data_IF_647729167109
#
_entry.id   IF_647729167109
#
_cell.length_a   1.000
_cell.length_b   1.000
_cell.length_c   1.000
_cell.angle_alpha   90.00
_cell.angle_beta   90.00
_cell.angle_gamma   90.00
#
_symmetry.space_group_name_H-M   'P 1'
#
loop_
_entity.id
_entity.type
_entity.pdbx_description
1 polymer ?
#
# COMPACT_ATOMS: atom_id res chain seq x y z
N UNK A 1 -28.15 -7.02 7.29
CA UNK A 1 -28.23 -4.99 7.66
C UNK A 1 -26.71 -4.86 8.18
N UNK A 2 -26.26 -3.71 7.98
CA UNK A 2 -24.71 -3.46 8.09
C UNK A 2 -25.02 -2.87 9.36
N UNK A 3 -24.12 -3.33 10.29
CA UNK A 3 -23.67 -3.02 11.27
C UNK A 3 -22.44 -1.53 11.17
N UNK A 4 -22.50 -0.46 11.49
CA UNK A 4 -21.33 0.39 11.65
C UNK A 4 -20.72 1.12 12.80
N UNK A 5 -19.27 0.41 13.26
CA UNK A 5 -18.54 0.85 13.96
C UNK A 5 -17.47 1.99 13.99
N UNK A 6 -17.35 3.32 14.45
CA UNK A 6 -16.21 4.35 14.37
C UNK A 6 -15.70 4.15 15.61
N UNK A 7 -14.31 3.74 15.44
CA UNK A 7 -13.59 4.02 16.18
C UNK A 7 -12.57 5.42 16.36
N UNK A 8 -12.87 6.18 15.51
CA UNK A 8 -11.80 7.77 15.54
C UNK A 8 -13.18 8.53 16.40
N UNK A 9 -12.36 9.30 17.26
CA UNK A 9 -13.05 10.07 18.15
C UNK A 9 -13.40 11.70 17.44
N UNK A 10 -13.04 12.09 16.34
CA UNK A 10 -13.12 13.39 15.66
C UNK A 10 -13.26 12.85 14.08
N UNK A 11 -14.36 12.94 13.46
CA UNK A 11 -14.27 12.60 11.91
C UNK A 11 -14.86 13.72 11.36
N UNK A 12 -14.64 14.40 10.29
CA UNK A 12 -14.80 15.83 9.12
C UNK A 12 -15.96 15.24 8.84
N UNK A 13 -16.89 16.24 8.53
CA UNK A 13 -18.13 15.73 7.62
C UNK A 13 -18.16 15.43 5.99
N UNK A 14 -16.97 15.34 5.87
CA UNK A 14 -16.40 14.77 4.18
C UNK A 14 -15.82 13.37 4.98
N UNK A 15 -15.40 13.35 5.07
CA UNK A 15 -15.43 11.92 6.17
C UNK A 15 -15.91 10.99 6.76
N UNK A 16 -17.20 11.59 6.96
CA UNK A 16 -18.32 11.20 7.15
C UNK A 16 -19.76 10.81 6.46
N UNK A 17 -19.36 11.66 5.02
CA UNK A 17 -20.27 11.11 4.35
C UNK A 17 -19.73 9.83 3.56
N UNK A 18 -18.56 10.28 3.18
CA UNK A 18 -18.05 8.67 2.73
C UNK A 18 -18.06 7.66 3.41
N UNK A 19 -18.13 7.61 4.89
CA UNK A 19 -18.11 6.49 6.15
C UNK A 19 -19.87 6.31 5.50
N UNK A 20 -20.94 7.04 5.43
CA UNK A 20 -22.63 6.69 4.92
C UNK A 20 -22.68 5.96 4.09
N UNK A 21 -21.64 7.03 3.23
CA UNK A 21 -21.69 6.04 1.56
C UNK A 21 -21.81 4.85 1.21
N UNK A 22 -20.63 4.37 2.11
CA UNK A 22 -20.07 2.94 1.72
C UNK A 22 -20.93 1.99 2.43
N UNK A 23 -20.81 2.84 4.08
CA UNK A 23 -21.53 1.79 4.73
C UNK A 23 -23.21 1.45 4.93
N UNK A 24 -24.21 2.42 3.60
CA UNK A 24 -25.21 1.87 3.26
C UNK A 24 -25.01 1.33 1.89
N UNK A 25 -23.95 0.99 1.42
CA UNK A 25 -23.68 0.76 -0.19
C UNK A 25 -24.09 -1.20 -0.42
N UNK A 26 -25.02 -1.30 -1.31
CA UNK A 26 -25.90 -2.41 -1.04
C UNK A 26 -25.02 -3.50 -1.49
N UNK A 27 -23.83 -4.11 -2.00
CA UNK A 27 -22.55 -4.59 -2.07
C UNK A 27 -21.90 -5.04 -0.97
N UNK A 28 -22.28 -4.36 0.61
CA UNK A 28 -21.69 -4.00 1.45
C UNK A 28 -22.55 -4.41 2.93
N UNK A 29 -22.13 -5.76 3.32
CA UNK A 29 -22.63 -6.76 4.79
C UNK A 29 -21.43 -6.58 5.65
N UNK A 30 -22.27 -7.13 6.92
CA UNK A 30 -22.22 -7.43 8.17
C UNK A 30 -21.23 -6.43 9.30
N UNK A 31 -20.42 -6.20 9.59
CA UNK A 31 -19.54 -4.94 9.86
C UNK A 31 -18.86 -3.82 9.25
N UNK A 32 -18.94 -3.24 9.42
CA UNK A 32 -18.06 -2.36 8.69
C UNK A 32 -17.43 -1.50 9.97
N UNK A 33 -16.57 -1.57 10.40
CA UNK A 33 -15.27 -0.78 10.66
C UNK A 33 -14.64 0.37 10.86
N UNK A 34 -14.54 1.05 11.09
CA UNK A 34 -13.84 2.38 10.80
C UNK A 34 -12.30 2.75 12.01
N UNK A 35 -11.57 2.64 11.13
CA UNK A 35 -10.29 2.80 11.92
C UNK A 35 -10.00 4.53 12.61
N UNK A 36 -8.99 4.46 13.47
CA UNK A 36 -9.46 5.88 14.41
C UNK A 36 -8.34 6.76 12.93
N UNK A 37 -7.40 6.37 12.33
CA UNK A 37 -6.32 6.92 11.45
C UNK A 37 -7.32 7.39 10.15
N UNK A 38 -8.75 7.17 10.04
CA UNK A 38 -10.01 7.61 9.68
C UNK A 38 -9.53 8.95 8.65
N UNK A 39 -9.57 9.00 7.20
CA UNK A 39 -9.51 10.44 6.80
C UNK A 39 -10.27 10.34 5.20
N UNK A 40 -10.35 11.24 4.86
CA UNK A 40 -11.36 11.95 3.36
C UNK A 40 -9.90 10.71 2.52
N UNK A 41 -10.58 10.16 2.06
CA UNK A 41 -9.89 9.62 0.63
C UNK A 41 -10.61 9.41 -0.60
N UNK A 42 -9.57 8.98 -1.66
CA UNK A 42 -10.27 9.12 -2.96
C UNK A 42 -11.19 7.96 -3.56
N UNK A 43 -12.28 8.54 -3.43
CA UNK A 43 -13.63 7.92 -3.56
C UNK A 43 -14.57 7.38 -2.61
N UNK A 44 -13.07 6.75 -2.02
CA UNK A 44 -14.10 5.86 -0.58
C UNK A 44 -12.93 5.81 0.81
N UNK A 45 -12.95 6.09 2.31
CA UNK A 45 -12.91 6.38 2.98
C UNK A 45 -11.50 5.68 3.65
N UNK A 46 -10.50 6.26 3.82
CA UNK A 46 -9.38 6.03 4.46
C UNK A 46 -9.72 5.08 6.01
N UNK A 47 -8.34 4.13 6.42
CA UNK A 47 -9.31 3.33 7.70
C UNK A 47 -10.76 2.25 7.13
N UNK A 48 -11.06 2.12 6.24
CA UNK A 48 -11.89 1.44 6.55
C UNK A 48 -11.98 -0.09 6.30
N UNK A 49 -12.62 -0.73 6.43
CA UNK A 49 -13.06 -2.64 6.88
C UNK A 49 -14.38 -2.56 6.71
N UNK A 50 -14.37 -3.99 5.77
CA UNK A 50 -16.14 -4.42 5.49
C UNK A 50 -15.48 -5.77 4.43
N UNK A 51 -16.92 -5.96 4.25
CA UNK A 51 -17.19 -7.10 3.29
C UNK A 51 -17.90 -6.60 2.07
N UNK A 52 -17.79 -7.70 1.28
CA UNK A 52 -18.45 -7.14 -0.44
C UNK A 52 -19.11 -8.53 -0.47
N UNK A 53 -20.47 -8.39 -0.57
CA UNK A 53 -21.66 -9.38 -1.13
C UNK A 53 -22.12 -9.63 -2.25
N UNK A 54 -21.95 -10.52 -3.58
CA UNK A 54 -22.17 -10.32 -4.56
C UNK A 54 -21.72 -9.55 -5.51
N UNK A 55 -21.04 -8.54 -5.29
CA UNK A 55 -20.21 -7.58 -6.46
C UNK A 55 -19.29 -7.06 -5.47
N UNK A 56 -17.77 -6.77 -6.26
CA UNK A 56 -17.18 -5.82 -5.74
C UNK A 56 -16.64 -4.04 -6.27
N UNK A 57 -16.37 -3.76 -5.36
CA UNK A 57 -16.05 -1.92 -5.66
C UNK A 57 -15.01 -1.53 -5.42
N UNK A 58 -14.16 -1.97 -7.07
CA UNK A 58 -12.44 -1.56 -6.99
C UNK A 58 -11.84 -0.44 -6.09
N UNK A 59 -12.38 0.42 -6.85
CA UNK A 59 -12.17 2.07 -5.85
C UNK A 59 -12.42 1.94 -4.41
N UNK A 60 -12.62 0.99 -3.59
CA UNK A 60 -12.76 1.01 -2.38
C UNK A 60 -11.59 0.23 -2.01
N UNK A 61 -10.85 -0.54 -2.55
CA UNK A 61 -9.54 -1.17 -2.55
C UNK A 61 -8.58 0.09 -2.57
N UNK A 62 -8.69 0.80 -3.40
CA UNK A 62 -8.46 1.77 -3.66
C UNK A 62 -7.17 1.61 -5.27
N UNK A 63 -6.36 2.64 -5.51
CA UNK A 63 -5.44 2.79 -7.04
C UNK A 63 -4.15 2.12 -6.78
N UNK A 64 -3.66 1.90 -5.31
CA UNK A 64 -2.54 1.28 -5.25
C UNK A 64 -2.73 0.36 -4.42
N UNK A 65 -3.12 -1.13 -5.52
CA UNK A 65 -3.36 -2.14 -4.54
C UNK A 65 -2.21 -3.27 -3.98
N UNK A 66 -2.44 -3.74 -2.91
CA UNK A 66 -0.86 -4.10 -1.79
C UNK A 66 -0.04 -3.19 -1.49
N UNK A 67 -0.64 -2.09 -1.66
CA UNK A 67 0.11 -1.05 -1.00
C UNK A 67 0.17 -1.31 0.46
N UNK A 68 1.28 -1.35 0.97
CA UNK A 68 1.94 -1.92 2.50
C UNK A 68 3.23 -1.80 2.67
N UNK A 69 4.02 -2.06 4.15
CA UNK A 69 5.02 -1.92 4.57
C UNK A 69 5.76 -3.60 5.50
N UNK A 70 6.83 -3.31 4.96
CA UNK A 70 8.15 -4.20 5.49
C UNK A 70 8.61 -4.24 6.47
N UNK A 71 8.94 -4.02 7.54
CA UNK A 71 9.82 -4.42 8.42
C UNK A 71 10.66 -5.55 8.33
N UNK A 72 12.42 -5.66 8.50
CA UNK A 72 13.07 -6.49 9.10
C UNK A 72 14.39 -5.84 9.92
N UNK A 73 14.80 -7.01 10.64
CA UNK A 73 15.71 -6.48 11.34
C UNK A 73 16.98 -6.22 10.68
N UNK A 74 18.39 -5.66 10.88
CA UNK A 74 19.16 -5.67 10.28
C UNK A 74 20.24 -5.63 11.28
N UNK A 75 20.65 -7.27 11.57
CA UNK A 75 21.34 -8.02 12.67
C UNK A 75 22.99 -8.24 12.77
N UNK A 76 23.46 -7.36 13.76
CA UNK A 76 24.59 -7.56 13.80
C UNK A 76 25.22 -5.79 13.58
N UNK A 77 24.31 -4.76 13.02
CA UNK A 77 25.05 -3.66 12.39
C UNK A 77 24.47 -3.18 13.50
N UNK A 78 25.52 -1.88 14.11
CA UNK A 78 24.88 -0.73 14.70
C UNK A 78 25.23 0.21 13.99
N UNK A 79 24.16 1.33 14.37
CA UNK A 79 24.30 2.70 13.81
C UNK A 79 25.62 3.15 13.03
N UNK A 80 26.63 3.62 14.54
CA UNK A 80 28.12 4.31 13.99
C UNK A 80 28.35 3.47 12.74
N UNK A 81 28.57 2.24 12.80
CA UNK A 81 28.59 1.78 11.26
C UNK A 81 28.56 1.92 10.27
N UNK A 82 27.07 2.95 10.52
CA UNK A 82 26.68 3.09 8.86
C UNK A 82 26.60 4.32 8.46
N UNK A 83 27.82 4.57 7.35
CA UNK A 83 27.77 5.55 6.11
C UNK A 83 26.79 5.99 5.81
N UNK A 84 25.51 7.03 6.07
CA UNK A 84 24.76 7.19 5.34
C UNK A 84 24.66 7.66 4.23
N UNK A 85 25.41 8.58 3.72
CA UNK A 85 25.33 9.14 2.31
C UNK A 85 26.15 8.14 1.26
N UNK A 86 26.85 7.10 1.80
CA UNK A 86 27.01 5.58 0.66
C UNK A 86 25.90 4.65 0.70
N UNK A 87 25.12 4.68 1.83
CA UNK A 87 23.68 4.12 2.12
C UNK A 87 22.65 4.76 0.66
N UNK A 88 22.83 5.93 0.98
CA UNK A 88 21.83 6.94 0.25
C UNK A 88 22.32 6.87 -1.37
N UNK A 89 23.41 7.19 -1.94
CA UNK A 89 24.05 6.56 -2.81
C UNK A 89 24.21 5.16 -3.43
N UNK A 90 23.80 3.84 -2.38
CA UNK A 90 23.63 2.37 -2.93
C UNK A 90 22.28 3.01 -3.62
N UNK A 91 21.08 2.95 -2.50
CA UNK A 91 19.76 3.17 -2.35
C UNK A 91 19.28 3.76 -3.68
N UNK A 92 19.79 5.25 -4.17
CA UNK A 92 19.66 6.07 -5.14
C UNK A 92 19.72 5.06 -6.44
N UNK A 93 21.03 4.71 -6.60
CA UNK A 93 21.49 3.62 -7.60
C UNK A 93 20.99 2.48 -8.22
N UNK A 94 20.58 1.83 -6.81
CA UNK A 94 19.94 0.55 -7.36
C UNK A 94 18.31 0.55 -6.91
N UNK A 95 17.33 1.48 -6.62
CA UNK A 95 16.20 1.36 -6.64
C UNK A 95 15.50 2.54 -6.81
N UNK A 96 14.83 2.63 -7.98
CA UNK A 96 14.42 3.84 -8.82
C UNK A 96 13.16 4.49 -8.21
N UNK A 97 13.30 5.87 -7.92
CA UNK A 97 12.21 6.44 -6.94
C UNK A 97 11.22 7.09 -7.90
N UNK A 98 10.15 7.56 -7.63
CA UNK A 98 9.10 8.46 -7.54
C UNK A 98 8.13 7.51 -9.16
N UNK A 99 8.61 8.10 -10.43
CA UNK A 99 7.84 7.65 -11.60
C UNK A 99 8.93 6.89 -12.74
N UNK A 100 10.36 6.56 -12.13
CA UNK A 100 11.18 6.15 -12.40
C UNK A 100 11.16 4.66 -12.81
N UNK A 101 12.31 3.66 -13.33
CA UNK A 101 11.84 2.26 -13.72
C UNK A 101 12.83 1.68 -13.98
N UNK A 102 13.48 0.43 -14.12
CA UNK A 102 14.64 -0.42 -14.39
C UNK A 102 14.56 -0.03 -15.72
N UNK A 103 15.74 0.17 -16.61
CA UNK A 103 16.00 0.35 -17.75
C UNK A 103 16.48 -1.29 -18.61
N UNK A 104 17.21 -2.36 -17.27
CA UNK A 104 18.00 -3.08 -17.90
C UNK A 104 17.59 -4.41 -16.83
N UNK A 105 17.46 -5.51 -16.82
CA UNK A 105 16.73 -6.83 -15.82
C UNK A 105 18.16 -6.96 -14.87
N UNK A 106 19.08 -6.36 -15.10
CA UNK A 106 20.18 -6.55 -13.89
C UNK A 106 19.69 -6.59 -12.58
N UNK A 107 18.89 -5.68 -11.88
CA UNK A 107 18.07 -6.63 -10.89
C UNK A 107 17.75 -7.46 -10.17
N UNK A 108 16.64 -7.81 -11.39
CA UNK A 108 16.07 -9.08 -11.53
C UNK A 108 17.17 -10.20 -11.95
N UNK A 109 18.42 -9.97 -12.57
CA UNK A 109 19.40 -11.35 -12.65
C UNK A 109 20.05 -11.45 -11.06
N UNK A 110 20.26 -10.02 -10.89
CA UNK A 110 21.17 -10.04 -9.12
C UNK A 110 20.06 -11.04 -8.34
N UNK A 111 19.15 -10.73 -8.46
CA UNK A 111 17.59 -11.23 -7.13
C UNK A 111 17.72 -12.66 -7.71
N UNK A 112 17.53 -13.03 -8.77
CA UNK A 112 17.73 -14.40 -9.00
C UNK A 112 19.09 -15.45 -9.08
N UNK A 113 20.57 -14.81 -8.86
CA UNK A 113 21.36 -15.22 -8.20
C UNK A 113 21.32 -15.59 -6.61
N UNK A 114 19.98 -15.08 -6.10
CA UNK A 114 20.02 -15.14 -4.74
C UNK A 114 18.48 -15.67 -4.59
N UNK A 115 17.73 -15.72 -4.95
CA UNK A 115 16.14 -16.37 -4.64
C UNK A 115 16.10 -16.77 -6.38
N UNK A 116 16.48 -17.50 -6.51
CA UNK A 116 15.71 -18.35 -8.16
C UNK A 116 14.49 -18.58 -8.02
N UNK A 117 13.65 -19.07 -7.01
CA UNK A 117 12.47 -19.27 -7.10
C UNK A 117 11.54 -18.29 -7.02
N UNK A 118 11.62 -17.26 -6.27
CA UNK A 118 11.17 -15.84 -5.70
C UNK A 118 11.25 -15.06 -7.71
N UNK A 119 12.72 -14.63 -7.93
CA UNK A 119 12.74 -14.69 -9.00
C UNK A 119 12.09 -15.36 -10.44
N UNK A 120 11.85 -16.55 -10.51
CA UNK A 120 10.87 -17.28 -11.36
C UNK A 120 9.33 -16.39 -11.23
N UNK A 121 8.71 -16.66 -9.67
CA UNK A 121 7.85 -15.88 -9.64
C UNK A 121 7.45 -14.81 -9.74
N UNK A 122 8.71 -13.88 -9.88
CA UNK A 122 8.43 -11.87 -9.86
C UNK A 122 8.37 -12.36 -11.73
N UNK A 123 9.02 -12.70 -12.48
CA UNK A 123 9.35 -13.05 -14.09
C UNK A 123 8.02 -13.86 -14.80
N UNK A 124 7.43 -14.78 -13.71
CA UNK A 124 5.96 -15.31 -13.87
C UNK A 124 4.83 -13.81 -13.71
N UNK A 125 4.90 -12.90 -13.06
CA UNK A 125 3.93 -12.23 -12.61
C UNK A 125 4.02 -10.67 -13.52
N UNK A 126 5.35 -10.48 -13.81
CA UNK A 126 5.74 -9.46 -14.72
C UNK A 126 5.53 -9.89 -16.40
N UNK A 127 5.16 -10.85 -16.85
CA UNK A 127 5.02 -12.13 -18.13
C UNK A 127 3.34 -11.92 -18.27
N UNK A 128 2.53 -12.38 -16.64
CA UNK A 128 1.29 -12.68 -16.59
C UNK A 128 0.93 -10.49 -16.70
N UNK A 129 1.47 -9.51 -16.21
CA UNK A 129 1.20 -8.53 -16.64
C UNK A 129 1.09 -7.92 -17.90
N UNK A 130 2.14 -7.84 -18.64
CA UNK A 130 2.32 -7.53 -19.76
C UNK A 130 1.37 -8.51 -21.27
N UNK A 131 1.37 -9.98 -20.62
CA UNK A 131 0.88 -10.35 -21.61
C UNK A 131 -0.37 -10.35 -21.57
N UNK A 132 -1.37 -11.41 -20.37
CA UNK A 132 -2.41 -11.65 -19.97
C UNK A 132 -3.32 -10.04 -19.61
N UNK A 133 -2.56 -9.02 -18.96
CA UNK A 133 -3.25 -7.65 -18.52
C UNK A 133 -3.01 -6.95 -19.50
N UNK A 134 -2.28 -6.16 -19.91
CA UNK A 134 -1.92 -5.24 -20.58
C UNK A 134 -2.61 -5.66 -22.50
N UNK A 135 -1.85 -6.46 -22.29
CA UNK A 135 -1.91 -7.00 -24.13
C UNK A 135 -3.41 -7.63 -24.81
N UNK A 136 -3.65 -8.33 -24.02
CA UNK A 136 -5.31 -9.24 -23.86
C UNK A 136 -6.01 -7.54 -23.38
N UNK A 137 -6.36 -8.07 -21.93
CA UNK A 137 -7.80 -7.76 -21.62
C UNK A 137 -7.60 -5.74 -21.70
N UNK A 138 -6.48 -4.97 -21.52
CA UNK A 138 -6.32 -4.04 -21.65
C UNK A 138 -6.54 -3.53 -23.71
N UNK A 139 -5.94 -4.48 -24.20
CA UNK A 139 -5.47 -4.10 -25.82
C UNK A 139 -4.30 -3.22 -26.20
N UNK A 140 -3.98 -3.25 -24.93
CA UNK A 140 -2.70 -1.89 -25.19
C UNK A 140 -0.90 -2.50 -25.03
N UNK A 141 0.01 -2.34 -25.87
CA UNK A 141 1.35 -2.55 -25.22
C UNK A 141 1.51 -1.63 -23.72
N UNK A 142 2.10 -2.00 -22.33
CA UNK A 142 2.64 -1.37 -21.72
C UNK A 142 3.60 -0.02 -22.26
N UNK A 143 4.00 0.82 -22.16
CA UNK A 143 4.81 1.93 -22.36
C UNK A 143 6.43 1.06 -21.79
N UNK A 144 6.57 0.72 -20.40
CA UNK A 144 7.93 0.21 -19.80
C UNK A 144 7.00 -1.56 -19.75
N UNK A 145 7.86 -2.12 -19.56
CA UNK A 145 7.50 -3.68 -19.46
C UNK A 145 7.35 -3.52 -18.01
N UNK A 146 6.43 -4.68 -17.55
CA UNK A 146 6.09 -4.68 -15.85
C UNK A 146 7.31 -4.78 -15.00
N UNK A 147 8.18 -6.12 -15.74
CA UNK A 147 9.06 -6.62 -14.80
C UNK A 147 10.27 -5.13 -14.68
N UNK A 148 10.18 -4.17 -15.37
CA UNK A 148 11.05 -2.99 -14.63
C UNK A 148 10.53 -2.34 -13.57
N UNK A 149 9.31 -2.27 -13.07
CA UNK A 149 8.82 -1.56 -12.05
C UNK A 149 8.79 -2.78 -10.84
N UNK A 150 9.61 -3.63 -11.22
CA UNK A 150 9.91 -4.61 -9.27
C UNK A 150 11.12 -4.09 -9.37
N UNK A 151 11.00 -4.16 -7.59
CA UNK A 151 12.21 -3.03 -7.16
C UNK A 151 12.20 -2.20 -7.34
N UNK A 152 11.37 -1.17 -7.00
CA UNK A 152 10.73 0.16 -7.45
C UNK A 152 10.28 0.34 -6.06
N UNK A 153 10.93 1.83 -5.67
CA UNK A 153 9.89 2.46 -4.58
C UNK A 153 8.50 3.33 -4.85
N UNK A 154 9.20 4.19 -6.06
CA UNK A 154 7.26 4.81 -6.61
C UNK A 154 7.88 6.34 -5.33
N UNK A 155 6.63 6.98 -5.72
CA UNK A 155 6.50 8.26 -5.19
C UNK A 155 5.32 8.46 -3.86
N UNK A 156 5.07 9.53 -3.88
CA UNK A 156 3.59 9.67 -2.86
C UNK A 156 3.77 10.01 -1.51
N UNK A 157 3.80 8.44 -0.59
CA UNK A 157 4.06 8.20 0.77
C UNK A 157 5.05 6.82 0.62
N UNK A 158 5.52 6.67 -0.42
CA UNK A 158 6.09 5.62 -0.13
C UNK A 158 7.74 5.72 0.36
N UNK A 159 8.60 5.05 0.90
CA UNK A 159 10.01 5.21 1.59
C UNK A 159 10.33 4.38 1.83
N UNK A 160 11.43 4.74 2.47
CA UNK A 160 12.38 3.22 2.65
C UNK A 160 12.86 4.32 3.73
N UNK A 161 13.06 3.84 5.38
CA UNK A 161 13.62 4.26 6.74
C UNK A 161 14.24 3.09 7.32
N UNK A 162 15.45 3.53 8.17
CA UNK A 162 15.87 2.62 8.58
C UNK A 162 15.44 3.18 10.38
N UNK A 163 15.23 2.57 10.78
CA UNK A 163 14.85 2.86 12.35
C UNK A 163 15.69 2.07 13.49
N UNK A 164 16.29 2.99 14.74
CA UNK A 164 16.96 2.05 15.82
C UNK A 164 15.66 2.11 16.94
N UNK A 165 15.68 0.81 17.41
CA UNK A 165 15.05 0.44 19.05
C UNK A 165 15.55 1.10 20.35
N UNK A 166 14.79 1.60 21.01
CA UNK A 166 15.65 1.73 22.43
C UNK A 166 16.85 0.64 22.92
N UNK A 167 16.61 -0.02 22.56
CA UNK A 167 17.98 -1.20 22.88
C UNK A 167 19.29 -1.15 21.65
N UNK A 168 19.22 -0.29 21.02
CA UNK A 168 20.29 0.33 19.59
C UNK A 168 20.28 -0.68 18.46
N UNK A 169 19.14 -1.64 18.41
CA UNK A 169 18.90 -2.90 17.21
C UNK A 169 18.31 -1.92 16.23
N UNK A 170 18.72 -2.24 14.56
CA UNK A 170 18.41 -1.38 13.70
C UNK A 170 17.49 -2.11 12.93
N UNK A 171 16.77 -1.67 12.51
CA UNK A 171 15.27 -2.13 11.61
C UNK A 171 15.26 -1.38 9.88
N UNK A 172 15.07 -1.65 8.80
CA UNK A 172 14.81 -1.33 7.81
C UNK A 172 13.36 -1.74 7.66
N UNK A 173 12.90 -0.46 7.20
CA UNK A 173 11.61 -0.13 7.10
C UNK A 173 11.46 -0.10 5.19
N UNK A 174 10.59 -0.55 4.30
CA UNK A 174 10.19 -0.76 3.35
C UNK A 174 8.39 -0.42 2.84
N UNK A 175 8.43 1.18 2.50
CA UNK A 175 6.62 1.01 2.11
C UNK A 175 6.59 1.19 0.32
N UNK A 176 5.76 0.24 0.11
CA UNK A 176 5.59 0.21 -1.35
C UNK A 176 4.57 -0.60 -1.74
N UNK A 177 4.29 -0.28 -3.06
CA UNK A 177 2.83 -0.88 -3.87
C UNK A 177 2.63 -1.73 -4.93
N UNK A 178 1.82 -1.92 -5.65
CA UNK A 178 2.07 -2.90 -6.98
C UNK A 178 2.00 -1.44 -7.99
N UNK A 179 2.27 -0.40 -7.59
CA UNK A 179 3.23 0.00 -8.97
C UNK A 179 1.99 0.46 -9.86
N UNK A 180 2.63 0.98 -11.37
CA UNK A 180 1.67 1.10 -12.39
C UNK A 180 0.87 0.23 -12.71
N UNK A 181 1.30 -1.13 -12.49
CA UNK A 181 0.43 -2.17 -12.39
C UNK A 181 -0.89 -2.32 -11.82
N UNK A 182 -1.02 -2.38 -10.71
CA UNK A 182 -2.08 -1.92 -9.77
C UNK A 182 -2.83 -0.75 -10.06
N UNK A 183 -2.04 0.04 -10.46
CA UNK A 183 -2.60 1.50 -10.68
C UNK A 183 -3.75 1.35 -11.93
N UNK A 184 -3.41 0.91 -12.92
CA UNK A 184 -4.04 0.14 -14.71
C UNK A 184 -5.08 -0.87 -14.13
N UNK A 185 -4.90 -2.04 -12.88
CA UNK A 185 -5.48 -2.82 -12.98
C UNK A 185 -6.93 -2.31 -12.56
N UNK A 186 -7.11 -1.10 -11.13
CA UNK A 186 -7.95 -0.77 -10.01
C UNK A 186 -8.70 0.21 -11.74
N UNK A 187 -7.92 1.31 -11.90
CA UNK A 187 -8.56 2.23 -13.14
C UNK A 187 -9.54 1.17 -14.04
N UNK A 188 -8.80 -0.13 -14.69
CA UNK A 188 -9.73 -0.41 -15.73
C UNK A 188 -10.72 -1.02 -15.41
N UNK A 189 -10.62 -1.80 -13.91
CA UNK A 189 -12.02 -2.41 -13.44
C UNK A 189 -13.16 -1.38 -12.69
N UNK A 190 -12.43 -0.29 -12.10
CA UNK A 190 -13.48 1.06 -12.09
C UNK A 190 -14.12 0.96 -13.14
N UNK A 191 -13.44 1.70 -14.48
CA UNK A 191 -14.37 1.63 -15.85
C UNK A 191 -14.76 0.64 -16.28
N UNK A 192 -14.86 -0.50 -15.80
CA UNK A 192 -16.03 -1.21 -15.95
C UNK A 192 -17.07 -1.57 -15.36
N UNK A 193 -16.93 -0.90 -14.26
CA UNK A 193 -17.83 -0.86 -13.10
C UNK A 193 -18.79 0.17 -13.84
N UNK A 194 -18.12 1.53 -13.71
CA UNK A 194 -19.15 2.64 -14.43
C UNK A 194 -20.09 2.61 -15.79
N UNK A 195 -19.60 1.07 -16.53
CA UNK A 195 -20.11 1.43 -17.64
C UNK A 195 -21.08 0.14 -17.65
N UNK A 196 -20.83 -0.67 -16.92
CA UNK A 196 -21.79 -1.87 -15.96
C UNK A 196 -23.00 -0.71 -15.61
N UNK A 197 -23.01 -0.04 -14.46
CA UNK A 197 -24.11 0.63 -14.16
C UNK A 197 -24.96 2.08 -14.82
N UNK A 198 -24.15 2.18 -15.61
CA UNK A 198 -24.79 3.42 -16.87
C UNK A 198 -25.58 2.73 -17.61
N UNK A 199 -25.27 1.44 -17.34
CA UNK A 199 -26.53 0.77 -18.81
C UNK A 199 -27.43 -0.32 -17.86
N UNK A 200 -27.04 -0.23 -16.69
CA UNK A 200 -28.37 -1.07 -15.67
C UNK A 200 -28.87 0.10 -15.32
N UNK A 201 -30.36 -0.15 -14.82
CA UNK A 201 -31.10 0.77 -13.87
C UNK A 201 -30.66 0.47 -12.48
N UNK A 202 -29.32 0.00 -12.20
CA UNK A 202 -29.28 0.10 -10.92
C UNK A 202 -28.53 1.03 -10.30
N UNK A 203 -28.10 2.02 -11.38
CA UNK A 203 -27.59 2.98 -10.65
C UNK A 203 -28.38 4.06 -9.94
N UNK A 204 -29.61 4.05 -9.83
CA UNK A 204 -29.88 4.98 -8.87
C UNK A 204 -29.68 5.03 -7.42
N UNK A 205 -29.00 6.04 -7.49
CA UNK A 205 -28.77 6.39 -5.97
C UNK A 205 -27.19 6.44 -5.50
N UNK A 206 -26.08 5.61 -6.44
CA UNK A 206 -24.74 5.13 -6.13
C UNK A 206 -24.06 6.37 -6.20
N UNK A 207 -23.29 6.63 -5.26
CA UNK A 207 -22.80 8.02 -5.24
C UNK A 207 -21.22 7.52 -6.36
N UNK A 208 -20.65 8.36 -6.79
CA UNK A 208 -19.57 8.63 -7.89
C UNK A 208 -18.50 8.23 -6.99
N UNK A 209 -17.90 6.81 -7.86
CA UNK A 209 -16.35 6.30 -7.40
C UNK A 209 -17.13 5.08 -6.25
N UNK A 210 -18.50 4.70 -5.98
CA UNK A 210 -18.50 3.49 -5.32
C UNK A 210 -19.62 2.48 -6.65
N UNK A 211 -19.23 2.92 -7.69
CA UNK A 211 -19.69 1.96 -8.51
C UNK A 211 -19.33 0.41 -8.69
N UNK A 212 -20.11 -0.85 -8.46
CA UNK A 212 -19.74 -2.09 -8.12
C UNK A 212 -20.48 -2.69 -9.25
N UNK A 213 -19.40 -3.55 -9.31
CA UNK A 213 -19.07 -5.01 -10.63
C UNK A 213 -19.51 -5.97 -9.73
N UNK A 214 -20.81 -6.53 -10.29
CA UNK A 214 -21.11 -8.12 -9.61
C UNK A 214 -20.66 -9.21 -10.25
N UNK A 215 -20.32 -10.00 -9.02
CA UNK A 215 -18.84 -11.17 -9.40
C UNK A 215 -19.61 -11.59 -10.81
N UNK A 216 -20.48 -12.00 -11.76
CA UNK A 216 -20.75 -13.04 -12.52
C UNK A 216 -20.29 -11.88 -13.94
N UNK A 217 -20.37 -10.16 -13.98
CA UNK A 217 -20.51 -9.47 -14.73
C UNK A 217 -18.89 -8.87 -14.87
N UNK A 218 -18.05 -9.53 -13.99
CA UNK A 218 -16.48 -8.95 -14.46
C UNK A 218 -16.09 -9.00 -12.67
N UNK A 219 -16.77 -9.30 -11.75
CA UNK A 219 -15.79 -8.91 -10.49
C UNK A 219 -15.01 -10.25 -9.88
N UNK A 220 -15.28 -11.49 -10.20
CA UNK A 220 -14.07 -12.80 -10.55
C UNK A 220 -13.23 -12.04 -11.46
N UNK A 221 -13.09 -11.47 -12.58
CA UNK A 221 -12.02 -11.46 -13.22
C UNK A 221 -11.29 -9.99 -12.50
N UNK A 222 -11.79 -9.40 -11.95
CA UNK A 222 -11.41 -7.89 -10.38
C UNK A 222 -10.24 -8.85 -9.54
N UNK A 223 -11.29 -9.46 -9.13
CA UNK A 223 -10.31 -10.25 -8.10
C UNK A 223 -9.69 -10.97 -8.31
N UNK A 224 -9.78 -11.67 -9.36
CA UNK A 224 -8.08 -12.62 -9.61
C UNK A 224 -7.27 -11.36 -10.39
N UNK A 225 -7.04 -10.40 -10.95
CA UNK A 225 -6.18 -9.25 -11.35
C UNK A 225 -5.78 -8.92 -9.65
N UNK A 226 -6.28 -8.29 -8.69
CA UNK A 226 -6.40 -7.82 -7.72
C UNK A 226 -5.20 -8.62 -6.98
N UNK A 227 -5.43 -9.82 -7.03
CA UNK A 227 -4.85 -11.15 -6.23
C UNK A 227 -3.40 -10.54 -6.88
N UNK A 228 -3.06 -10.69 -8.19
CA UNK A 228 -1.87 -10.81 -8.96
C UNK A 228 -1.02 -9.31 -8.62
N UNK A 229 -2.00 -8.40 -8.71
CA UNK A 229 -1.45 -6.78 -7.82
C UNK A 229 -1.01 -6.90 -6.94
N UNK A 230 -1.78 -7.68 -5.87
CA UNK A 230 -1.11 -8.01 -4.56
C UNK A 230 -0.04 -8.68 -4.18
N UNK A 231 0.24 -9.58 -5.10
CA UNK A 231 1.79 -10.29 -5.32
C UNK A 231 2.63 -9.56 -5.96
N UNK A 232 2.42 -8.87 -6.87
CA UNK A 232 3.33 -8.24 -7.34
C UNK A 232 3.81 -7.18 -6.37
N UNK A 233 3.05 -6.40 -5.79
CA UNK A 233 3.37 -5.08 -4.48
C UNK A 233 4.20 -5.81 -3.12
N UNK A 234 3.70 -7.61 -3.45
CA UNK A 234 4.50 -8.06 -2.21
C UNK A 234 6.18 -8.36 -2.98
N UNK A 235 6.43 -8.63 -3.80
CA UNK A 235 7.29 -9.40 -4.71
C UNK A 235 7.95 -7.90 -4.49
N UNK A 236 7.75 -7.01 -5.08
CA UNK A 236 8.22 -5.71 -5.11
C UNK A 236 9.07 -5.35 -3.82
N UNK A 237 8.36 -4.93 -2.85
CA UNK A 237 8.68 -4.90 -1.69
C UNK A 237 9.98 -5.83 -0.89
N UNK A 238 9.38 -7.16 -1.22
CA UNK A 238 10.67 -7.93 -1.10
C UNK A 238 12.02 -7.89 -1.88
N UNK A 239 12.38 -7.42 -2.66
CA UNK A 239 13.06 -7.47 -3.99
C UNK A 239 14.04 -6.21 -2.95
N UNK A 240 13.21 -4.88 -2.97
CA UNK A 240 13.91 -3.53 -2.46
C UNK A 240 14.52 -3.98 -0.98
N UNK A 241 13.87 -4.72 -0.10
CA UNK A 241 14.39 -4.52 1.25
C UNK A 241 15.70 -5.98 0.90
N UNK A 242 15.64 -7.13 0.27
CA UNK A 242 16.53 -7.66 0.09
C UNK A 242 17.97 -7.25 -0.37
N UNK A 243 17.84 -5.87 -1.87
CA UNK A 243 18.27 -5.75 -2.55
C UNK A 243 18.97 -4.51 -1.26
N UNK A 244 18.53 -3.96 -0.41
CA UNK A 244 19.15 -2.93 0.55
C UNK A 244 20.08 -3.55 1.66
N UNK A 245 19.42 -4.94 2.12
CA UNK A 245 20.27 -5.88 2.97
C UNK A 245 21.24 -6.33 2.74
N UNK A 246 21.66 -6.42 1.42
CA UNK A 246 22.98 -6.85 0.63
C UNK A 246 23.88 -5.79 0.49
N UNK A 247 23.83 -4.25 1.10
CA UNK A 247 24.83 -3.19 1.31
C UNK A 247 25.32 -3.79 2.22
N UNK A 248 24.64 -4.23 3.87
CA UNK A 248 25.44 -4.62 4.88
C UNK A 248 25.72 -6.13 4.87
N UNK A 249 25.81 -6.73 3.96
CA UNK A 249 25.93 -7.90 3.58
C UNK A 249 25.40 -9.22 3.66
N UNK A 250 23.83 -8.52 4.16
CA UNK A 250 22.76 -9.41 4.82
C UNK A 250 22.19 -10.29 3.29
N UNK A 251 21.38 -11.00 4.10
CA UNK A 251 20.07 -11.36 3.22
C UNK A 251 18.63 -11.19 4.04
N UNK A 252 17.68 -11.28 2.96
CA UNK A 252 16.44 -11.20 3.64
C UNK A 252 16.05 -12.40 3.91
N UNK A 253 15.39 -12.74 5.07
CA UNK A 253 15.34 -14.08 5.29
C UNK A 253 13.41 -13.84 5.90
N UNK A 254 12.65 -14.34 5.07
CA UNK A 254 10.95 -14.12 5.36
C UNK A 254 10.22 -14.49 7.05
N UNK A 255 11.30 -15.37 7.72
CA UNK A 255 10.87 -15.22 9.41
C UNK A 255 10.77 -14.17 10.39
N UNK A 256 12.22 -13.54 9.74
CA UNK A 256 12.03 -12.15 10.03
C UNK A 256 11.38 -10.79 9.64
N UNK A 257 10.84 -11.08 8.66
CA UNK A 257 10.28 -10.07 7.85
C UNK A 257 8.80 -9.93 8.55
N UNK A 258 8.13 -8.75 8.95
CA UNK A 258 7.15 -8.08 9.46
C UNK A 258 6.19 -7.26 8.19
N UNK A 259 5.18 -7.53 8.02
CA UNK A 259 4.43 -6.99 6.71
C UNK A 259 2.90 -6.84 7.13
N UNK A 260 2.68 -5.52 6.11
CA UNK A 260 1.31 -4.52 6.96
C UNK A 260 0.74 -4.46 5.75
N UNK A 261 0.06 -5.39 5.21
CA UNK A 261 -0.66 -4.25 3.78
C UNK A 261 -1.89 -3.83 4.64
N UNK A 262 -2.18 -2.74 3.36
CA UNK A 262 -3.16 -1.84 3.87
C UNK A 262 -4.26 -1.62 2.79
N UNK A 263 -4.17 -2.14 1.56
CA UNK A 263 -4.96 -1.72 0.56
C UNK A 263 -4.80 -3.33 -0.03
N UNK A 264 -6.00 -3.71 0.13
CA UNK A 264 -6.54 -5.17 -0.45
C UNK A 264 -7.77 -6.02 0.47
N UNK A 265 -7.60 -6.87 -0.76
CA UNK A 265 -8.95 -7.81 -0.28
C UNK A 265 -8.03 -9.42 0.56
N UNK A 266 -8.77 -9.30 1.35
CA UNK A 266 -7.80 -10.68 2.39
C UNK A 266 -8.55 -12.10 1.52
N UNK A 267 -7.81 -12.93 1.37
CA UNK A 267 -8.01 -14.61 0.97
C UNK A 267 -8.04 -14.70 2.07
N UNK A 268 -7.66 -14.91 3.09
CA UNK A 268 -8.07 -15.54 4.64
C UNK A 268 -9.42 -15.52 5.06
N UNK A 269 -9.86 -13.76 5.45
CA UNK A 269 -11.33 -13.93 5.72
C UNK A 269 -12.27 -12.74 4.76
N UNK A 270 -11.91 -12.27 3.54
CA UNK A 270 -12.83 -12.03 2.73
C UNK A 270 -12.93 -10.54 3.08
N UNK A 271 -11.84 -9.47 4.00
CA UNK A 271 -12.20 -8.50 4.82
C UNK A 271 -11.63 -7.64 3.79
N UNK A 272 -11.94 -6.61 3.08
CA UNK A 272 -11.60 -5.63 2.28
C UNK A 272 -10.92 -4.38 3.31
N UNK A 273 -10.23 -4.30 3.03
CA UNK A 273 -8.86 -2.80 4.04
C UNK A 273 -8.38 -2.03 3.23
N UNK A 274 -8.99 -0.43 3.49
CA UNK A 274 -8.48 0.45 2.70
C UNK A 274 -7.46 1.75 3.63
N UNK A 275 -6.52 1.45 3.68
CA UNK A 275 -5.99 2.21 4.66
C UNK A 275 -5.75 1.67 6.31
N UNK A 276 -6.10 0.14 6.44
CA UNK A 276 -5.94 -0.63 7.34
C UNK A 276 -5.24 -2.04 7.22
N UNK A 277 -5.01 -2.32 8.77
CA UNK A 277 -3.97 -3.50 8.29
C UNK A 277 -4.65 -4.83 8.66
N UNK A 278 -4.21 -5.89 8.28
CA UNK A 278 -4.70 -7.40 9.18
C UNK A 278 -4.45 -7.25 10.95
N UNK A 279 -4.99 -7.73 11.92
CA UNK A 279 -4.38 -7.90 13.06
C UNK A 279 -5.17 -8.80 13.91
N UNK A 280 -4.84 -9.81 13.44
CA UNK A 280 -5.80 -11.20 14.10
C UNK A 280 -5.04 -11.70 15.21
N UNK A 281 -5.05 -12.81 15.93
CA UNK A 281 -4.09 -12.92 17.46
C UNK A 281 -3.20 -13.28 16.86
N UNK A 282 -2.09 -12.49 17.62
CA UNK A 282 -0.56 -13.08 17.76
C UNK A 282 -0.30 -12.71 16.73
N UNK A 283 -0.49 -11.87 15.55
CA UNK A 283 -0.44 -11.67 14.05
C UNK A 283 1.15 -10.49 14.39
N UNK A 284 2.07 -10.50 13.76
CA UNK A 284 3.03 -9.45 13.74
C UNK A 284 2.80 -8.20 13.01
N UNK A 285 3.04 -7.09 13.22
CA UNK A 285 2.19 -5.80 12.82
C UNK A 285 3.02 -4.53 12.55
N UNK A 286 3.36 -3.96 11.70
CA UNK A 286 4.54 -2.86 11.56
C UNK A 286 3.06 -1.67 10.92
N UNK A 287 3.17 -0.32 11.65
CA UNK A 287 2.51 0.92 11.58
C UNK A 287 3.68 2.22 11.44
N UNK A 288 3.83 2.70 10.26
CA UNK A 288 4.25 3.80 9.75
C UNK A 288 3.57 5.01 10.72
N UNK A 289 4.43 5.95 11.39
CA UNK A 289 4.13 6.97 11.97
C UNK A 289 4.56 8.04 10.75
N UNK A 290 4.90 8.93 11.59
CA UNK A 290 5.52 10.09 10.57
C UNK A 290 7.42 9.59 10.60
N UNK A 291 7.79 10.19 9.68
CA UNK A 291 9.51 10.36 8.83
C UNK A 291 10.07 10.73 10.42
N UNK A 292 9.65 11.43 11.30
CA UNK A 292 10.38 11.92 13.07
C UNK A 292 10.08 10.67 13.65
N UNK A 293 8.97 10.05 14.05
CA UNK A 293 8.56 9.20 15.06
C UNK A 293 8.62 8.03 14.57
N UNK A 294 9.17 7.04 13.32
CA UNK A 294 9.30 6.22 13.01
C UNK A 294 8.04 5.31 13.01
N UNK A 295 7.98 4.02 13.74
CA UNK A 295 7.46 2.92 13.15
C UNK A 295 7.03 2.54 14.48
N UNK A 296 5.77 1.71 14.75
CA UNK A 296 5.29 0.59 16.09
C UNK A 296 5.45 -0.34 15.42
N UNK A 297 6.20 -1.37 15.77
CA UNK A 297 5.97 -2.74 16.25
C UNK A 297 5.44 -3.83 16.98
N UNK A 298 4.28 -3.65 16.46
CA UNK A 298 3.27 -4.77 17.64
C UNK A 298 2.45 -6.34 17.45
N UNK A 299 1.89 -6.54 18.28
CA UNK A 299 1.14 -8.17 18.51
C UNK A 299 -0.19 -7.74 17.58
N UNK A 300 -1.11 -8.06 16.99
CA UNK A 300 -2.77 -7.97 16.75
C UNK A 300 -3.43 -8.62 18.14
N UNK A 301 -4.29 -8.13 18.65
CA UNK A 301 -5.57 -8.45 19.26
C UNK A 301 -6.65 -9.51 18.70
N UNK A 302 -6.61 -9.85 17.56
CA UNK A 302 -8.15 -10.01 17.28
C UNK A 302 -9.31 -9.57 17.27
N UNK A 303 -9.01 -8.53 17.89
CA UNK A 303 -10.63 -7.60 18.02
C UNK A 303 -11.44 -7.82 16.98
N UNK A 304 -12.63 -8.53 17.40
CA UNK A 304 -14.12 -8.60 16.14
C UNK A 304 -14.59 -7.37 16.15
N UNK A 305 -14.96 -6.32 17.26
CA UNK A 305 -15.00 -5.27 16.58
C UNK A 305 -14.62 -4.53 15.80
N UNK A 306 -13.44 -4.37 15.77
CA UNK A 306 -12.32 -3.96 14.15
C UNK A 306 -12.28 -4.46 13.18
N UNK A 307 -12.96 -5.75 13.14
CA UNK A 307 -12.92 -6.21 12.29
C UNK A 307 -11.73 -7.28 12.23
N UNK A 308 -11.22 -7.64 13.09
CA UNK A 308 -9.47 -8.35 13.22
C UNK A 308 -8.57 -6.96 12.37
N UNK A 309 -8.22 -6.20 12.36
CA UNK A 309 -7.70 -5.11 11.97
C UNK A 309 -7.37 -4.29 12.85
N UNK A 310 -6.49 -3.43 12.52
CA UNK A 310 -5.60 -1.93 13.13
C UNK A 310 -5.27 -0.94 12.09
N UNK A 311 -4.99 0.53 12.48
CA UNK A 311 -4.58 1.53 11.71
C UNK A 311 -3.82 1.39 10.78
N UNK A 312 -3.69 1.51 9.78
CA UNK A 312 -2.28 1.38 8.85
C UNK A 312 -0.92 2.65 9.10
N UNK A 313 -1.45 3.68 9.78
CA UNK A 313 -0.58 4.95 9.88
C UNK A 313 -0.60 5.98 11.14
N UNK A 314 -0.64 7.21 10.97
CA UNK A 314 -0.75 8.19 11.72
C UNK A 314 -1.90 9.17 10.86
N UNK A 315 -2.41 8.59 9.44
CA UNK A 315 -3.22 9.29 9.36
C UNK A 315 -3.20 10.88 8.61
N UNK A 316 -3.79 11.97 7.84
CA UNK A 316 -3.46 12.64 7.94
C UNK A 316 -3.85 14.06 7.86
N UNK A 317 -3.58 14.57 9.06
CA UNK A 317 -4.78 16.32 8.95
C UNK A 317 -4.74 17.09 8.32
N UNK A 318 -4.22 17.36 6.93
CA UNK A 318 -4.18 17.75 6.04
C UNK A 318 -3.66 17.02 4.60
N UNK A 319 -4.69 17.47 3.36
CA UNK A 319 -3.74 17.04 2.07
C UNK A 319 -2.87 17.60 1.15
N UNK A 320 -2.78 17.13 0.44
CA UNK A 320 -1.28 17.55 -0.55
C UNK A 320 -1.40 18.85 -0.95
N UNK A 321 -3.02 19.10 -1.21
CA UNK A 321 -3.16 20.28 -2.05
C UNK A 321 -3.25 21.63 -0.79
N UNK A 322 -3.94 21.26 0.26
CA UNK A 322 -3.79 21.99 1.23
C UNK A 322 -2.37 22.03 2.04
N UNK A 323 -1.37 21.08 1.89
CA UNK A 323 -0.22 21.52 2.37
C UNK A 323 0.29 22.33 1.73
N UNK A 324 0.16 22.12 0.22
CA UNK A 324 0.73 23.37 -0.68
C UNK A 324 0.47 24.94 -0.82
N UNK A 325 -0.56 24.85 0.14
CA UNK A 325 -1.46 26.06 0.41
C UNK A 325 -0.46 26.71 0.80
N UNK A 326 -0.70 26.00 2.39
CA UNK A 326 -0.14 26.47 3.59
C UNK A 326 1.65 26.70 3.39
N UNK A 327 1.83 25.90 2.82
CA UNK A 327 3.41 26.20 2.55
C UNK A 327 3.94 27.18 1.61
N UNK A 328 2.29 27.99 0.77
CA UNK A 328 2.99 28.51 0.05
C UNK A 328 2.17 30.23 0.55
N UNK A 329 1.58 30.21 1.72
CA UNK A 329 1.39 31.34 2.57
C UNK A 329 2.16 31.33 3.90
N UNK A 330 2.87 31.03 3.66
CA UNK A 330 4.73 30.71 4.87
C UNK A 330 3.44 30.26 6.48
N UNK A 331 2.24 29.77 6.33
CA UNK A 331 2.03 29.09 7.82
C UNK A 331 2.58 28.02 7.94
N UNK A 332 3.23 27.28 7.29
CA UNK A 332 4.35 25.77 7.26
C UNK A 332 5.50 26.48 6.73
N UNK A 333 6.71 25.98 6.83
CA UNK A 333 7.64 26.58 6.50
C UNK A 333 8.67 25.18 6.27
N UNK A 334 9.43 25.14 5.34
CA UNK A 334 11.18 24.30 4.91
C UNK A 334 11.45 24.28 6.11
N UNK A 335 11.55 25.13 7.08
CA UNK A 335 12.37 25.32 8.28
C UNK A 335 11.75 25.17 9.65
N UNK A 336 10.66 25.20 9.64
CA UNK A 336 9.77 23.95 10.15
C UNK A 336 9.61 23.12 10.40
N UNK A 337 9.83 22.52 9.28
CA UNK A 337 9.88 21.08 8.80
C UNK A 337 11.37 20.16 9.14
N UNK A 338 12.36 20.75 8.41
CA UNK A 338 13.69 20.48 9.06
C UNK A 338 14.03 20.50 10.42
N UNK A 339 13.23 21.16 11.07
CA UNK A 339 13.20 21.20 12.77
C UNK A 339 12.51 20.12 13.27
N UNK A 340 11.13 19.97 12.57
CA UNK A 340 10.51 18.78 13.21
C UNK A 340 11.32 17.45 12.59
N UNK A 341 12.79 17.13 11.86
CA UNK A 341 13.07 16.00 11.28
C UNK A 341 14.43 16.04 12.12
N UNK A 342 14.84 17.34 13.03
CA UNK A 342 16.03 17.36 14.18
C UNK A 342 16.80 15.85 14.57
N UNK A 343 17.90 15.10 14.24
CA UNK A 343 18.45 14.01 14.76
C UNK A 343 18.15 13.21 13.63
N UNK A 344 17.67 13.39 12.56
CA UNK A 344 17.06 12.30 11.48
C UNK A 344 17.91 12.75 10.36
N UNK A 345 18.69 11.80 9.44
CA UNK A 345 19.21 11.67 8.16
C UNK A 345 17.88 11.66 7.32
N UNK A 346 18.32 12.61 6.56
CA UNK A 346 17.28 12.69 5.36
C UNK A 346 17.75 13.62 3.88
N UNK A 347 17.92 12.85 2.80
CA UNK A 347 17.95 13.34 1.40
C UNK A 347 17.00 14.20 0.82
N UNK A 348 16.13 13.99 1.60
CA UNK A 348 14.81 14.72 1.26
C UNK A 348 14.17 16.05 1.62
N UNK A 349 14.84 16.60 2.18
CA UNK A 349 14.62 17.19 3.64
C UNK A 349 15.25 18.86 3.28
#
# INVERSE_FOLDING_TARGET
MTELLIHASDVDEQTMTQIRDIASHPAVEGLVAIMPDCHLGAGCVIGFTGRFSGAVIPNVVGVDIGCGVVLNPIEGVRRQEIDFNDLDRFIRSSIPLGMAHHRTPDLLEWFGSRSPERCARAKDLATRADEEFYRELLSRRPRNPAWGQLGTLGGGNHFIEIDEDPKGALFLTVHSGSRHFGFQVANFFQDMARRFQSRSRESDGIPRGLEHLPLDKGGREYLKWLRIAQEFAMMNRFIIADRILSFFGKRLEEESLVESVHNYISERDGIVRKGAISAHIGERVVIPLSMASGVVLGIGKGNPSFNYSAPHGAGRLFGRREMKRKLKEGTITMGSFRKSMEGVFSTSV
#
